data_IF_382746653954
#
_entry.id   IF_382746653954
#
_cell.length_a   1.000
_cell.length_b   1.000
_cell.length_c   1.000
_cell.angle_alpha   90.00
_cell.angle_beta   90.00
_cell.angle_gamma   90.00
#
_symmetry.space_group_name_H-M   'P 1'
#
loop_
_entity.id
_entity.type
_entity.pdbx_description
1 polymer ?
#
# COMPACT_ATOMS: atom_id res chain seq x y z
N UNK A 1 -53.93 -71.65 -34.64
CA UNK A 1 -54.70 -70.52 -35.10
C UNK A 1 -53.60 -69.56 -34.84
N UNK A 2 -52.39 -68.94 -35.62
CA UNK A 2 -51.35 -68.07 -35.82
C UNK A 2 -51.20 -66.96 -35.22
N UNK A 3 -49.76 -66.79 -35.01
CA UNK A 3 -48.90 -65.79 -35.93
C UNK A 3 -48.85 -64.65 -35.30
N UNK A 4 -47.37 -64.66 -35.16
CA UNK A 4 -46.58 -63.24 -35.70
C UNK A 4 -46.85 -62.42 -34.13
N UNK A 5 -45.70 -61.80 -33.62
CA UNK A 5 -44.23 -61.44 -34.05
C UNK A 5 -43.23 -61.15 -33.84
N UNK A 6 -42.12 -61.68 -34.45
CA UNK A 6 -40.73 -61.24 -33.86
C UNK A 6 -40.42 -59.73 -34.17
N UNK A 7 -39.86 -58.89 -33.18
CA UNK A 7 -39.55 -58.08 -33.86
C UNK A 7 -38.27 -57.83 -33.05
N UNK A 8 -37.19 -57.97 -33.71
CA UNK A 8 -36.02 -57.58 -33.25
C UNK A 8 -35.38 -55.90 -32.82
N UNK A 9 -35.43 -55.67 -31.42
CA UNK A 9 -34.97 -54.22 -31.46
C UNK A 9 -33.71 -54.57 -31.39
N UNK A 10 -32.73 -54.61 -31.95
CA UNK A 10 -31.56 -53.69 -31.91
C UNK A 10 -31.17 -52.52 -31.39
N UNK A 11 -31.19 -52.73 -30.30
CA UNK A 11 -30.66 -51.15 -29.58
C UNK A 11 -29.12 -51.11 -30.16
N UNK A 12 -29.00 -49.76 -30.50
CA UNK A 12 -27.43 -49.05 -31.08
C UNK A 12 -26.52 -48.93 -29.63
N UNK A 13 -25.50 -49.31 -29.73
CA UNK A 13 -24.76 -49.66 -28.86
C UNK A 13 -24.20 -47.68 -29.09
N UNK A 14 -24.62 -47.32 -28.40
CA UNK A 14 -24.21 -45.84 -28.34
C UNK A 14 -22.36 -45.74 -27.92
N UNK A 15 -21.81 -45.75 -28.81
CA UNK A 15 -20.36 -45.44 -28.54
C UNK A 15 -19.76 -44.11 -28.56
N UNK A 16 -19.40 -44.55 -26.55
CA UNK A 16 -19.19 -43.32 -25.87
C UNK A 16 -17.92 -42.66 -26.45
N UNK A 17 -17.84 -41.18 -27.07
CA UNK A 17 -16.80 -41.09 -27.71
C UNK A 17 -15.81 -40.54 -26.44
N UNK A 18 -15.02 -41.16 -26.18
CA UNK A 18 -13.64 -40.25 -25.25
C UNK A 18 -13.19 -41.58 -24.26
N UNK A 19 -12.25 -42.52 -25.11
CA UNK A 19 -11.38 -43.35 -24.46
C UNK A 19 -9.95 -42.36 -23.40
N UNK A 20 -9.98 -42.85 -22.83
CA UNK A 20 -8.54 -41.81 -22.24
C UNK A 20 -7.23 -41.04 -22.89
N UNK A 21 -7.07 -41.48 -24.14
CA UNK A 21 -6.32 -41.07 -25.01
C UNK A 21 -6.40 -39.79 -26.03
N UNK A 22 -7.19 -38.63 -25.92
CA UNK A 22 -7.44 -37.74 -26.16
C UNK A 22 -7.80 -36.72 -25.62
N UNK A 23 -7.09 -36.33 -24.21
CA UNK A 23 -6.53 -35.51 -23.23
C UNK A 23 -5.49 -34.52 -24.15
N UNK A 24 -5.45 -33.78 -24.63
CA UNK A 24 -4.47 -33.00 -25.35
C UNK A 24 -3.82 -32.50 -23.74
N UNK A 25 -2.59 -32.38 -24.08
CA UNK A 25 -1.64 -32.25 -23.08
C UNK A 25 -1.14 -30.79 -22.69
N UNK A 26 -2.34 -29.82 -22.00
CA UNK A 26 -2.36 -28.58 -22.27
C UNK A 26 -4.26 -28.21 -21.42
N UNK A 27 -4.69 -29.22 -21.03
CA UNK A 27 -6.09 -28.93 -20.51
C UNK A 27 -6.01 -29.47 -19.04
N UNK A 28 -5.47 -30.60 -18.52
CA UNK A 28 -5.97 -30.60 -17.24
C UNK A 28 -5.50 -29.64 -16.01
N UNK A 29 -5.74 -28.71 -15.86
CA UNK A 29 -5.74 -27.71 -14.77
C UNK A 29 -4.35 -28.22 -13.71
N UNK A 30 -3.93 -27.44 -13.73
CA UNK A 30 -2.12 -27.83 -12.74
C UNK A 30 -2.75 -27.54 -11.31
N UNK A 31 -2.71 -28.92 -10.84
CA UNK A 31 -3.19 -29.49 -9.53
C UNK A 31 -2.24 -28.68 -8.28
N UNK A 32 -2.66 -28.40 -7.54
CA UNK A 32 -1.96 -27.37 -6.74
C UNK A 32 -0.50 -28.32 -5.76
N UNK A 33 -0.45 -29.29 -6.51
CA UNK A 33 1.10 -30.33 -6.07
C UNK A 33 1.89 -30.06 -7.20
N UNK A 34 1.69 -29.94 -8.19
CA UNK A 34 2.42 -29.79 -9.69
C UNK A 34 3.02 -28.70 -9.75
N UNK A 35 2.97 -27.21 -8.83
CA UNK A 35 3.37 -25.95 -8.63
C UNK A 35 4.75 -26.16 -7.78
N UNK A 36 6.09 -26.03 -8.71
CA UNK A 36 7.18 -26.21 -8.01
C UNK A 36 7.44 -25.12 -6.79
N UNK A 37 7.83 -26.23 -5.13
CA UNK A 37 7.89 -25.05 -4.01
C UNK A 37 9.16 -23.92 -4.27
N UNK A 38 9.80 -24.29 -5.43
CA UNK A 38 10.59 -23.51 -5.96
C UNK A 38 11.19 -22.57 -6.34
N UNK A 39 9.98 -21.97 -6.67
CA UNK A 39 9.62 -20.92 -7.64
C UNK A 39 9.30 -19.39 -6.66
N UNK A 40 9.40 -19.80 -5.71
CA UNK A 40 9.19 -18.50 -4.72
C UNK A 40 9.72 -17.94 -3.91
N UNK A 41 11.03 -18.03 -3.86
CA UNK A 41 12.56 -17.66 -2.83
C UNK A 41 13.02 -16.56 -3.55
N UNK A 42 12.53 -16.07 -4.68
CA UNK A 42 13.39 -15.01 -5.34
C UNK A 42 13.15 -14.22 -4.24
N UNK A 43 14.23 -12.93 -3.90
CA UNK A 43 14.30 -12.21 -3.23
C UNK A 43 13.91 -11.00 -3.00
N UNK A 44 12.49 -10.10 -2.69
CA UNK A 44 11.67 -8.99 -2.95
C UNK A 44 13.05 -7.82 -3.79
N UNK A 45 13.96 -7.79 -3.34
CA UNK A 45 14.83 -6.62 -3.75
C UNK A 45 15.25 -6.83 -5.23
N UNK A 46 15.35 -8.04 -5.76
CA UNK A 46 15.02 -8.57 -7.22
C UNK A 46 14.43 -7.71 -7.72
N UNK A 47 13.25 -8.36 -7.41
CA UNK A 47 12.28 -7.15 -8.06
C UNK A 47 12.33 -5.63 -8.78
N UNK A 48 13.53 -4.69 -7.54
CA UNK A 48 13.61 -3.21 -7.58
C UNK A 48 14.44 -3.37 -8.87
N UNK A 49 15.32 -4.31 -9.17
CA UNK A 49 16.63 -3.58 -9.76
C UNK A 49 16.21 -4.18 -11.06
N UNK A 50 14.84 -4.54 -12.21
CA UNK A 50 14.62 -4.72 -13.54
C UNK A 50 13.28 -3.87 -13.47
N UNK A 51 12.96 -3.76 -14.51
CA UNK A 51 11.66 -3.36 -14.97
C UNK A 51 10.75 -2.03 -14.06
N UNK A 52 9.41 -2.46 -13.87
CA UNK A 52 8.60 -1.28 -13.22
C UNK A 52 8.83 -1.41 -11.68
N UNK A 53 9.59 -2.20 -11.36
CA UNK A 53 10.27 -2.15 -9.96
C UNK A 53 11.61 -1.11 -9.88
N UNK A 54 12.28 -1.15 -10.99
CA UNK A 54 13.19 -0.20 -10.90
C UNK A 54 12.95 0.83 -11.41
N UNK A 55 11.78 1.32 -12.14
CA UNK A 55 11.47 2.78 -12.41
C UNK A 55 10.39 3.23 -11.12
N UNK A 56 10.02 2.26 -10.29
CA UNK A 56 9.56 2.71 -9.00
C UNK A 56 10.71 3.10 -7.97
N UNK A 57 11.47 2.41 -7.60
CA UNK A 57 12.83 2.98 -6.41
C UNK A 57 13.13 4.06 -7.54
N UNK A 58 13.58 3.99 -8.54
CA UNK A 58 14.42 5.48 -9.07
C UNK A 58 13.70 6.45 -8.95
N UNK A 59 11.46 7.17 -8.96
CA UNK A 59 11.09 7.26 -8.58
C UNK A 59 11.47 7.93 -7.35
N UNK A 60 11.12 7.33 -6.31
CA UNK A 60 10.91 6.85 -4.92
C UNK A 60 11.98 7.14 -4.27
N UNK A 61 13.48 6.88 -4.94
CA UNK A 61 14.60 7.42 -4.21
C UNK A 61 15.23 8.75 -4.57
N UNK A 62 14.71 9.32 -5.79
CA UNK A 62 15.15 10.94 -5.89
C UNK A 62 14.41 11.08 -5.10
N UNK A 63 12.78 11.46 -4.83
CA UNK A 63 12.40 12.38 -3.81
C UNK A 63 12.71 12.10 -2.59
N UNK A 64 13.52 10.73 -2.19
CA UNK A 64 13.59 10.32 -0.50
C UNK A 64 15.10 11.78 -1.03
N UNK A 65 15.92 10.99 -1.69
CA UNK A 65 17.55 11.50 -1.40
C UNK A 65 16.87 13.19 -1.68
N UNK A 66 16.08 14.10 -2.51
CA UNK A 66 15.95 15.86 -2.12
C UNK A 66 14.83 16.01 -0.77
N UNK A 67 13.96 14.71 -0.80
CA UNK A 67 13.75 15.17 1.02
C UNK A 67 14.84 15.13 1.75
N UNK A 68 15.50 14.21 2.17
CA UNK A 68 16.71 13.84 2.80
C UNK A 68 18.16 15.11 3.01
N UNK A 69 18.32 15.48 1.71
CA UNK A 69 19.02 16.70 1.03
C UNK A 69 18.56 18.21 0.91
N UNK A 70 16.85 18.14 1.41
CA UNK A 70 16.26 19.31 1.70
C UNK A 70 17.02 20.55 2.65
N UNK A 71 17.82 20.39 3.79
CA UNK A 71 18.13 21.04 4.52
C UNK A 71 19.20 21.97 3.97
N UNK A 72 20.57 21.38 2.58
CA UNK A 72 21.23 21.35 2.23
C UNK A 72 20.99 22.31 0.82
N UNK A 73 19.95 21.76 -0.14
CA UNK A 73 19.35 22.19 -1.28
C UNK A 73 18.31 23.00 -1.45
N UNK A 74 17.70 23.14 -0.19
CA UNK A 74 16.84 24.71 -0.14
C UNK A 74 17.56 25.86 0.26
N UNK A 75 17.53 26.97 -1.21
CA UNK A 75 18.27 28.11 -0.74
C UNK A 75 18.07 29.16 -0.07
N UNK A 76 16.63 28.60 1.16
CA UNK A 76 15.99 29.80 1.48
C UNK A 76 15.28 29.20 2.97
N UNK A 77 15.17 29.44 3.80
CA UNK A 77 14.38 28.87 5.19
C UNK A 77 13.17 28.95 4.53
N UNK A 78 12.16 27.92 5.07
CA UNK A 78 11.08 27.80 4.84
C UNK A 78 9.99 28.70 4.77
N UNK A 79 10.37 29.60 6.08
CA UNK A 79 9.97 30.67 6.79
C UNK A 79 10.25 32.47 6.38
N UNK A 80 11.06 32.27 5.66
CA UNK A 80 11.96 33.25 5.25
C UNK A 80 10.77 34.17 4.56
N UNK A 81 10.84 35.20 5.07
CA UNK A 81 10.00 36.50 3.98
C UNK A 81 11.18 37.10 3.35
N UNK A 82 10.78 37.28 2.09
CA UNK A 82 11.85 37.49 0.71
C UNK A 82 11.32 39.44 0.92
N UNK A 83 11.83 40.03 0.72
CA UNK A 83 11.58 41.83 0.45
C UNK A 83 11.59 42.10 -1.37
N UNK A 84 10.05 42.38 -1.46
CA UNK A 84 9.35 42.60 -2.50
C UNK A 84 9.06 41.42 -3.70
N UNK A 85 9.08 40.59 -3.06
CA UNK A 85 8.93 38.97 -3.80
C UNK A 85 7.60 38.29 -3.62
N UNK A 86 6.44 39.19 -3.60
CA UNK A 86 5.22 38.73 -3.60
C UNK A 86 5.11 38.63 -5.17
N UNK A 87 4.24 37.09 -5.05
CA UNK A 87 3.79 36.30 -6.43
C UNK A 87 4.69 36.24 -7.79
N UNK A 88 6.13 36.07 -7.49
CA UNK A 88 7.18 36.73 -8.62
C UNK A 88 7.18 34.99 -9.20
N UNK A 89 6.71 35.30 -11.04
CA UNK A 89 7.20 33.53 -11.67
C UNK A 89 8.67 33.50 -11.50
N UNK A 90 8.63 32.43 -11.85
CA UNK A 90 10.18 31.61 -11.96
C UNK A 90 11.11 32.88 -12.71
N UNK A 91 12.60 32.46 -11.84
CA UNK A 91 13.35 33.30 -12.91
C UNK A 91 14.74 32.34 -11.51
N UNK A 92 15.76 33.39 -12.18
CA UNK A 92 17.38 32.91 -11.93
C UNK A 92 17.34 32.55 -10.44
N UNK A 93 16.93 33.29 -9.56
CA UNK A 93 16.71 33.26 -7.80
C UNK A 93 15.65 32.45 -7.57
N UNK A 94 14.12 32.23 -7.78
CA UNK A 94 13.55 31.63 -7.60
C UNK A 94 12.46 30.73 -8.68
N UNK A 95 13.27 29.59 -8.72
CA UNK A 95 13.43 28.54 -9.97
C UNK A 95 11.44 28.17 -9.96
N UNK A 96 10.62 28.22 -8.91
CA UNK A 96 9.27 27.91 -8.78
C UNK A 96 8.77 29.04 -8.23
N UNK A 97 9.62 30.21 -8.18
CA UNK A 97 8.97 31.33 -8.12
C UNK A 97 8.82 31.47 -6.52
N UNK A 98 7.70 32.50 -6.47
CA UNK A 98 7.45 32.80 -4.59
C UNK A 98 6.33 32.90 -4.27
N UNK A 99 5.94 32.74 -3.47
CA UNK A 99 4.10 32.18 -2.53
C UNK A 99 3.97 33.59 -2.21
N UNK A 100 2.46 34.06 -1.93
CA UNK A 100 1.40 34.87 -1.54
C UNK A 100 2.13 36.04 -0.26
N UNK A 101 3.22 35.32 0.56
CA UNK A 101 3.77 36.21 1.60
C UNK A 101 5.35 35.83 1.36
N UNK A 102 5.56 36.01 0.39
CA UNK A 102 7.37 35.95 -0.06
C UNK A 102 8.14 35.15 0.32
N UNK A 103 7.54 34.34 -0.06
CA UNK A 103 8.77 32.96 0.12
C UNK A 103 8.67 32.06 -0.91
N UNK A 104 9.91 31.54 -0.81
CA UNK A 104 10.70 30.67 -2.00
C UNK A 104 10.22 28.95 -2.15
N UNK A 105 9.02 29.33 -3.17
CA UNK A 105 8.89 27.87 -3.58
C UNK A 105 9.42 26.95 -3.28
N UNK A 106 10.29 26.59 -4.54
CA UNK A 106 11.56 25.11 -3.98
C UNK A 106 11.77 24.87 -2.79
N UNK A 107 12.40 25.94 -2.33
CA UNK A 107 12.89 25.38 -0.85
C UNK A 107 11.62 24.92 -0.13
N UNK A 108 10.57 25.67 0.18
CA UNK A 108 9.37 24.90 0.48
C UNK A 108 9.00 23.73 0.20
N UNK A 109 8.44 23.25 -0.99
CA UNK A 109 8.64 22.36 -1.73
C UNK A 109 9.99 20.94 -1.00
N UNK A 110 10.70 21.04 -1.32
CA UNK A 110 11.58 20.50 -0.48
C UNK A 110 12.17 19.81 0.86
N UNK A 111 11.80 21.16 1.76
CA UNK A 111 11.42 20.95 3.31
C UNK A 111 9.86 20.24 3.08
N UNK A 112 8.72 20.29 2.43
CA UNK A 112 7.82 19.85 2.48
C UNK A 112 7.88 18.02 2.15
N UNK A 113 8.52 18.18 1.15
CA UNK A 113 8.75 16.44 1.10
C UNK A 113 9.20 15.57 2.06
N UNK A 114 10.19 16.63 3.01
CA UNK A 114 10.93 15.91 4.25
C UNK A 114 9.82 15.75 5.20
N UNK A 115 8.83 16.97 5.38
CA UNK A 115 7.87 16.46 6.44
C UNK A 115 7.25 15.33 5.92
N UNK A 116 6.34 15.63 4.65
CA UNK A 116 5.49 14.44 4.15
C UNK A 116 5.81 13.31 4.78
N UNK A 117 7.45 12.55 4.30
CA UNK A 117 8.27 11.12 4.13
C UNK A 117 8.15 11.48 5.96
N UNK A 118 8.66 12.24 6.39
CA UNK A 118 8.80 11.48 7.65
C UNK A 118 7.02 10.96 8.73
N UNK A 119 6.71 11.95 8.16
CA UNK A 119 5.11 11.53 8.54
C UNK A 119 4.57 10.36 8.16
N UNK A 120 4.57 9.81 6.70
CA UNK A 120 4.16 8.55 6.21
C UNK A 120 5.53 7.73 6.51
N UNK A 121 6.42 7.32 6.78
CA UNK A 121 7.45 6.71 6.86
C UNK A 121 7.54 6.46 8.31
N UNK A 122 7.33 7.33 8.94
CA UNK A 122 6.34 6.84 10.38
C UNK A 122 4.94 6.28 10.94
N UNK A 123 4.23 6.95 10.02
CA UNK A 123 3.00 6.04 10.47
C UNK A 123 2.43 5.03 10.15
N UNK A 124 2.76 4.44 8.75
CA UNK A 124 2.40 3.07 8.20
C UNK A 124 3.23 2.54 8.72
N UNK A 125 4.51 2.38 8.86
CA UNK A 125 4.75 1.23 9.64
C UNK A 125 4.14 0.76 11.11
N UNK A 126 3.75 1.94 11.88
CA UNK A 126 3.37 1.48 13.21
C UNK A 126 2.18 1.26 12.92
N UNK A 127 0.86 1.64 11.90
CA UNK A 127 0.11 0.74 11.95
C UNK A 127 0.07 -0.18 11.37
N UNK A 128 1.07 -0.48 10.40
CA UNK A 128 1.14 -1.97 10.14
C UNK A 128 1.83 -3.24 11.31
N UNK A 129 2.73 -2.79 11.90
CA UNK A 129 2.99 -3.36 13.19
C UNK A 129 1.95 -3.85 14.68
N UNK A 130 0.92 -2.45 14.41
CA UNK A 130 -0.40 -2.66 15.61
C UNK A 130 -1.07 -4.01 14.89
N UNK A 131 -1.67 -3.43 13.74
CA UNK A 131 -2.43 -4.06 12.89
C UNK A 131 -2.00 -5.64 12.65
N UNK A 132 -0.61 -5.91 12.44
CA UNK A 132 -0.01 -6.80 12.10
C UNK A 132 -0.42 -7.86 13.53
N UNK A 133 0.32 -7.33 14.96
CA UNK A 133 -0.13 -8.24 16.12
C UNK A 133 -1.63 -8.32 16.53
N UNK A 134 -2.39 -7.58 16.13
CA UNK A 134 -3.98 -8.06 16.27
C UNK A 134 -4.33 -8.81 15.90
N UNK A 135 -4.29 -8.89 14.44
CA UNK A 135 -4.36 -9.65 13.31
C UNK A 135 -3.68 -11.13 13.27
N UNK A 136 -2.74 -11.15 14.04
CA UNK A 136 -2.20 -12.46 14.53
C UNK A 136 -2.64 -13.24 15.34
N UNK A 137 -2.72 -12.53 16.68
CA UNK A 137 -3.57 -12.99 17.64
C UNK A 137 -5.27 -13.55 17.54
N UNK A 138 -5.88 -12.73 16.65
CA UNK A 138 -6.55 -12.96 15.93
C UNK A 138 -6.74 -14.50 15.08
N UNK A 139 -6.18 -14.47 14.75
CA UNK A 139 -6.08 -15.53 13.99
C UNK A 139 -5.73 -17.21 14.71
N UNK A 140 -5.10 -16.40 15.33
CA UNK A 140 -5.27 -18.11 16.57
C UNK A 140 -5.81 -18.19 17.53
N UNK A 141 -6.70 -17.12 17.90
CA UNK A 141 -7.53 -17.66 19.15
C UNK A 141 -9.13 -16.89 18.63
N UNK A 142 -9.98 -18.14 18.56
CA UNK A 142 -11.30 -17.83 17.82
C UNK A 142 -12.16 -16.38 18.27
N UNK A 143 -12.50 -16.44 19.48
CA UNK A 143 -13.06 -15.57 20.29
C UNK A 143 -12.53 -14.26 20.24
N UNK A 144 -11.18 -13.67 20.70
CA UNK A 144 -10.45 -12.50 19.84
C UNK A 144 -10.61 -12.14 18.45
N UNK A 145 -10.71 -13.21 17.51
CA UNK A 145 -10.76 -13.01 16.08
C UNK A 145 -12.45 -12.00 15.69
N UNK A 146 -13.52 -12.93 16.71
CA UNK A 146 -14.78 -11.79 16.59
C UNK A 146 -14.29 -10.84 16.64
N UNK A 147 -14.12 -10.36 18.01
CA UNK A 147 -13.67 -8.89 18.79
C UNK A 147 -12.75 -8.23 17.76
N UNK A 148 -11.57 -8.22 17.24
CA UNK A 148 -10.97 -8.17 16.07
C UNK A 148 -11.63 -7.42 14.85
N UNK A 149 -12.27 -8.11 14.32
CA UNK A 149 -12.98 -8.47 13.03
C UNK A 149 -14.06 -7.26 13.02
N UNK A 150 -14.81 -7.05 14.32
CA UNK A 150 -15.53 -6.14 14.78
C UNK A 150 -15.48 -4.73 15.03
N UNK A 151 -13.89 -4.76 15.35
CA UNK A 151 -13.07 -2.92 15.50
C UNK A 151 -12.87 -2.81 14.28
N UNK A 152 -12.35 -3.68 13.34
CA UNK A 152 -12.18 -3.18 11.91
C UNK A 152 -13.22 -2.96 11.49
N UNK A 153 -13.97 -3.64 11.31
CA UNK A 153 -15.58 -2.89 10.62
C UNK A 153 -16.02 -1.52 10.97
N UNK A 154 -15.81 -1.17 11.91
CA UNK A 154 -15.99 0.28 12.59
C UNK A 154 -15.10 0.88 12.12
N UNK A 155 -13.40 0.92 12.04
CA UNK A 155 -12.54 1.55 11.65
C UNK A 155 -13.04 1.97 9.79
N UNK A 156 -12.94 0.77 9.36
CA UNK A 156 -12.87 0.78 8.06
C UNK A 156 -14.76 1.01 7.15
N UNK A 157 -15.98 1.43 8.33
CA UNK A 157 -16.94 1.84 8.11
C UNK A 157 -16.58 3.59 7.86
N UNK A 158 -15.58 4.14 7.85
CA UNK A 158 -16.08 5.44 8.21
C UNK A 158 -14.80 5.88 6.59
N UNK A 159 -15.36 6.47 5.76
CA UNK A 159 -14.08 6.89 4.75
C UNK A 159 -12.87 7.55 5.72
N UNK A 160 -11.96 7.15 5.04
CA UNK A 160 -10.82 7.77 5.81
C UNK A 160 -10.70 9.84 5.67
N UNK A 161 -11.13 10.35 4.84
CA UNK A 161 -11.26 11.77 4.73
C UNK A 161 -11.84 12.53 5.93
N UNK A 162 -13.29 11.50 6.16
CA UNK A 162 -14.47 11.58 7.20
C UNK A 162 -13.73 11.24 8.55
N UNK A 163 -12.91 10.37 8.67
CA UNK A 163 -12.45 9.95 9.79
C UNK A 163 -11.56 11.17 10.19
N UNK A 164 -10.61 11.62 9.34
CA UNK A 164 -9.39 12.59 9.06
C UNK A 164 -10.16 13.88 9.82
N UNK A 165 -11.55 14.27 9.26
CA UNK A 165 -11.89 15.43 9.86
C UNK A 165 -12.39 15.21 11.50
N UNK A 166 -13.21 14.04 11.52
CA UNK A 166 -13.84 13.67 12.85
C UNK A 166 -12.32 14.07 13.89
N UNK A 167 -11.14 13.12 13.32
CA UNK A 167 -10.34 13.36 14.39
C UNK A 167 -9.34 14.79 14.82
N UNK A 168 -9.79 15.15 13.86
CA UNK A 168 -8.77 16.87 13.69
C UNK A 168 -9.87 17.76 14.40
N UNK A 169 -11.34 17.46 14.46
CA UNK A 169 -11.82 18.44 15.45
C UNK A 169 -11.99 17.94 16.72
N UNK A 170 -11.60 17.01 17.07
CA UNK A 170 -11.23 16.65 18.38
C UNK A 170 -9.61 16.83 18.94
N UNK A 171 -8.37 16.81 18.12
CA UNK A 171 -7.43 16.80 18.15
C UNK A 171 -6.61 18.24 17.59
N UNK A 172 -7.39 18.94 17.50
CA UNK A 172 -6.88 20.16 16.39
C UNK A 172 -6.18 20.02 15.16
N UNK A 173 -5.81 20.68 14.20
CA UNK A 173 -5.01 19.98 12.90
C UNK A 173 -3.58 20.24 13.70
N UNK A 174 -3.00 19.04 12.47
CA UNK A 174 -1.55 19.33 12.71
C UNK A 174 -0.90 17.26 12.41
N UNK A 175 0.21 17.69 12.68
CA UNK A 175 1.01 15.94 12.26
C UNK A 175 0.33 15.32 13.28
N UNK A 176 -0.31 15.00 14.10
CA UNK A 176 -0.55 14.35 15.25
C UNK A 176 -1.69 13.34 14.63
N UNK A 177 -2.50 14.68 14.13
CA UNK A 177 -3.98 13.94 13.70
C UNK A 177 -3.84 13.15 12.61
N UNK A 178 -2.71 13.93 11.30
CA UNK A 178 -2.27 12.73 10.69
C UNK A 178 -1.81 11.64 10.70
N UNK A 179 -0.66 11.01 11.41
CA UNK A 179 -0.07 10.10 11.67
C UNK A 179 -1.40 9.10 12.44
N UNK A 180 -2.65 9.66 13.92
CA UNK A 180 -3.11 8.63 14.19
C UNK A 180 -4.32 8.48 12.65
N UNK A 181 -4.70 9.14 11.63
CA UNK A 181 -5.61 8.68 10.74
C UNK A 181 -4.72 7.72 10.00
N UNK A 182 -3.63 7.75 9.69
CA UNK A 182 -2.64 6.92 8.83
C UNK A 182 -2.55 5.89 9.54
N UNK A 183 -2.27 6.09 10.61
CA UNK A 183 -2.22 4.32 11.67
C UNK A 183 -3.54 3.68 11.72
N UNK A 184 -4.72 4.69 12.18
CA UNK A 184 -6.01 3.74 12.49
C UNK A 184 -6.45 3.71 11.14
N UNK A 185 -6.42 3.85 10.03
CA UNK A 185 -6.73 3.43 8.73
C UNK A 185 -5.83 1.78 8.22
N UNK A 186 -4.53 1.73 8.76
CA UNK A 186 -3.75 0.52 8.38
C UNK A 186 -3.98 -0.43 9.29
N UNK A 187 -4.23 -0.22 10.54
CA UNK A 187 -4.38 -1.32 11.41
C UNK A 187 -5.39 -2.18 10.93
N UNK A 188 -6.56 -2.14 10.73
CA UNK A 188 -7.58 -3.26 9.69
C UNK A 188 -7.55 -3.68 8.57
N UNK A 189 -5.96 -2.90 7.89
CA UNK A 189 -5.59 -2.91 6.98
C UNK A 189 -4.57 -4.24 6.72
N UNK A 190 -3.44 -4.18 7.86
CA UNK A 190 -2.34 -4.97 7.90
C UNK A 190 -2.77 -6.55 9.09
N UNK A 191 -4.33 -6.06 9.72
CA UNK A 191 -4.58 -6.98 10.59
C UNK A 191 -5.56 -8.37 9.83
N UNK A 192 -6.42 -7.81 9.02
CA UNK A 192 -6.79 -8.46 8.25
C UNK A 192 -5.98 -9.63 7.11
N UNK A 193 -4.95 -8.81 6.59
CA UNK A 193 -3.97 -9.29 5.37
C UNK A 193 -3.32 -10.52 6.26
N UNK A 194 -2.64 -9.87 7.63
CA UNK A 194 -1.68 -11.13 8.32
C UNK A 194 -2.78 -12.24 9.13
N UNK A 195 -3.91 -12.03 9.20
CA UNK A 195 -5.03 -12.92 9.80
C UNK A 195 -5.25 -14.17 8.78
N UNK A 196 -6.00 -13.44 7.73
CA UNK A 196 -5.82 -14.59 6.09
C UNK A 196 -4.98 -15.53 6.09
N UNK A 197 -3.60 -14.41 5.98
CA UNK A 197 -2.34 -15.23 5.86
C UNK A 197 -2.23 -16.90 6.57
N UNK A 198 -2.46 -16.24 8.07
CA UNK A 198 -1.88 -17.01 9.47
C UNK A 198 -3.08 -18.38 9.03
N UNK A 199 -4.21 -18.43 8.70
CA UNK A 199 -5.57 -18.96 8.75
C UNK A 199 -5.00 -20.26 7.41
N UNK A 200 -4.62 -19.26 6.08
CA UNK A 200 -4.03 -20.17 5.26
C UNK A 200 -3.15 -21.09 5.00
N UNK A 201 -1.76 -20.74 5.93
CA UNK A 201 -0.36 -21.47 6.06
C UNK A 201 -0.85 -22.06 6.87
N UNK A 202 -2.09 -22.45 8.30
CA UNK A 202 -2.24 -23.41 9.49
C UNK A 202 -2.88 -24.06 8.60
N UNK A 203 -3.51 -24.16 7.08
CA UNK A 203 -4.09 -25.32 6.98
C UNK A 203 -3.39 -26.47 5.66
N UNK A 204 -2.20 -25.67 5.87
CA UNK A 204 -0.75 -26.62 4.45
C UNK A 204 -0.13 -27.45 5.51
N UNK A 205 -0.41 -28.78 4.64
CA UNK A 205 0.01 -30.05 5.22
C UNK A 205 1.58 -30.77 5.98
N UNK A 206 2.17 -29.57 5.86
CA UNK A 206 2.80 -30.03 6.09
C UNK A 206 3.44 -29.15 7.93
N UNK A 207 2.09 -28.26 8.40
CA UNK A 207 1.47 -27.74 9.63
C UNK A 207 1.28 -29.07 10.28
N UNK A 208 0.37 -29.45 9.33
CA UNK A 208 -0.47 -30.78 10.37
C UNK A 208 0.20 -31.65 10.73
N UNK A 209 1.39 -31.72 9.43
CA UNK A 209 2.31 -33.24 9.99
C UNK A 209 3.39 -32.81 10.94
N UNK A 210 3.52 -31.58 11.32
CA UNK A 210 3.85 -31.10 12.45
C UNK A 210 3.37 -31.03 13.80
N UNK A 211 2.01 -30.75 13.67
CA UNK A 211 1.44 -30.75 14.84
C UNK A 211 1.13 -32.72 15.23
N UNK A 212 0.68 -33.07 14.27
CA UNK A 212 1.02 -34.95 14.68
C UNK A 212 2.27 -35.26 14.94
N UNK A 213 3.30 -34.61 14.55
CA UNK A 213 4.16 -35.39 15.47
C UNK A 213 4.66 -34.80 16.83
N UNK A 214 3.88 -34.06 17.92
CA UNK A 214 3.66 -33.73 18.77
C UNK A 214 4.21 -32.28 19.20
N UNK A 215 4.51 -31.55 17.84
CA UNK A 215 5.74 -30.23 17.89
C UNK A 215 4.12 -29.15 19.00
N UNK A 216 4.74 -28.27 19.38
CA UNK A 216 3.77 -27.58 20.30
C UNK A 216 3.37 -26.44 19.01
N UNK A 217 2.10 -25.76 20.25
CA UNK A 217 1.66 -24.70 18.90
C UNK A 217 2.55 -23.04 19.28
N UNK A 218 3.29 -23.00 19.96
CA UNK A 218 4.04 -21.96 19.95
C UNK A 218 4.95 -21.70 18.80
N UNK A 219 5.77 -23.15 18.93
CA UNK A 219 7.16 -23.71 17.92
C UNK A 219 6.47 -23.57 16.25
N UNK A 220 5.26 -24.43 16.34
CA UNK A 220 4.54 -24.18 14.93
C UNK A 220 4.02 -22.91 14.61
N UNK A 221 4.03 -22.11 15.20
CA UNK A 221 3.83 -20.90 15.29
C UNK A 221 4.55 -19.78 14.66
N UNK A 222 5.64 -20.49 15.49
CA UNK A 222 7.03 -19.40 15.33
C UNK A 222 7.99 -20.04 13.95
N UNK A 223 7.95 -21.14 13.81
CA UNK A 223 8.80 -21.67 12.96
C UNK A 223 8.24 -22.35 11.89
N UNK A 224 6.69 -21.95 11.90
CA UNK A 224 6.16 -22.39 10.10
C UNK A 224 5.05 -21.37 10.07
N UNK A 225 4.53 -20.77 10.99
CA UNK A 225 3.46 -20.16 10.60
C UNK A 225 3.73 -18.47 10.36
N UNK A 226 4.26 -18.39 11.37
CA UNK A 226 4.62 -16.63 11.14
C UNK A 226 5.48 -16.27 9.79
N UNK A 227 6.63 -17.00 9.89
CA UNK A 227 7.69 -16.56 8.89
C UNK A 227 7.02 -17.12 7.31
N UNK A 228 6.03 -17.94 6.89
CA UNK A 228 5.14 -18.01 5.79
C UNK A 228 4.01 -16.88 5.71
N UNK A 229 3.85 -16.42 6.67
CA UNK A 229 2.35 -15.22 6.56
C UNK A 229 2.50 -14.11 6.51
N UNK A 230 4.08 -13.90 6.83
CA UNK A 230 4.70 -12.39 6.81
C UNK A 230 4.89 -11.61 5.42
N UNK A 231 4.86 -12.54 4.08
CA UNK A 231 5.08 -12.22 3.13
C UNK A 231 4.63 -11.32 2.64
N UNK A 232 3.35 -11.64 2.42
CA UNK A 232 2.16 -10.93 1.64
C UNK A 232 2.12 -8.92 2.42
N UNK A 233 2.67 -8.70 3.43
CA UNK A 233 3.02 -7.48 4.17
C UNK A 233 4.04 -6.41 3.56
N UNK A 234 5.31 -7.26 2.47
CA UNK A 234 5.86 -6.02 1.79
C UNK A 234 5.53 -5.91 0.78
N UNK A 235 4.34 -6.45 0.43
CA UNK A 235 3.57 -6.15 -1.36
C UNK A 235 1.96 -5.08 -0.54
N UNK A 236 1.41 -5.21 0.85
CA UNK A 236 0.81 -4.12 1.41
C UNK A 236 1.65 -2.78 1.59
N UNK A 237 2.94 -3.21 2.68
CA UNK A 237 3.43 -1.88 2.96
C UNK A 237 3.99 -0.68 1.92
N UNK A 238 4.11 -1.09 0.61
CA UNK A 238 4.22 -0.15 -0.79
C UNK A 238 3.05 0.04 -1.06
N UNK A 239 2.21 -0.66 -1.29
CA UNK A 239 0.64 0.01 -1.28
C UNK A 239 0.20 1.08 -0.49
N UNK A 240 0.45 0.47 1.17
CA UNK A 240 0.34 1.74 2.35
C UNK A 240 0.86 2.81 2.26
N UNK A 241 2.04 2.53 1.77
CA UNK A 241 2.94 3.77 1.29
C UNK A 241 2.58 5.13 0.61
N UNK A 242 1.83 4.44 -0.68
CA UNK A 242 1.44 5.60 -2.08
C UNK A 242 0.14 5.88 -1.15
N UNK A 243 -0.85 5.16 -0.78
CA UNK A 243 -2.05 5.30 -0.27
C UNK A 243 -1.88 6.59 0.88
N UNK A 244 -0.92 6.21 1.84
CA UNK A 244 -0.73 7.26 2.85
C UNK A 244 -0.25 8.95 2.23
N UNK A 245 0.51 9.13 1.58
CA UNK A 245 0.72 9.65 0.43
C UNK A 245 0.24 10.98 0.49
N UNK A 246 -1.20 9.78 -0.48
CA UNK A 246 -1.88 11.11 -1.02
C UNK A 246 -3.17 11.28 0.57
N UNK A 247 -3.46 10.34 1.37
CA UNK A 247 -4.10 10.81 3.03
C UNK A 247 -3.35 11.88 3.53
N UNK A 248 -2.26 12.12 3.58
CA UNK A 248 -1.67 13.16 4.11
C UNK A 248 -1.80 14.44 3.03
N UNK A 249 -1.43 14.15 1.57
CA UNK A 249 -1.48 15.43 0.73
C UNK A 249 -2.60 16.14 0.90
N UNK A 250 -3.80 15.57 0.97
CA UNK A 250 -5.61 15.54 1.06
C UNK A 250 -5.62 16.32 2.61
N UNK A 251 -5.36 16.11 2.91
CA UNK A 251 -5.43 16.20 5.08
C UNK A 251 -4.56 17.79 5.05
N UNK A 252 -3.76 17.97 4.48
CA UNK A 252 -2.64 18.93 4.41
C UNK A 252 -3.10 20.02 3.29
N UNK A 253 -3.94 19.54 2.24
CA UNK A 253 -4.45 20.36 1.47
C UNK A 253 -5.58 21.39 1.67
N UNK A 254 -6.68 20.23 2.67
CA UNK A 254 -7.87 20.82 3.07
C UNK A 254 -7.54 22.00 4.21
N UNK A 255 -6.32 21.97 4.57
CA UNK A 255 -5.82 22.82 5.99
C UNK A 255 -6.19 21.99 7.36
N UNK A 256 -6.50 20.82 7.18
CA UNK A 256 -6.76 19.72 8.76
C UNK A 256 -5.23 18.91 9.06
N UNK A 257 -4.36 19.06 8.00
CA UNK A 257 -3.05 18.50 8.16
C UNK A 257 -1.86 19.17 8.90
N UNK A 258 -0.68 19.32 7.88
CA UNK A 258 0.28 20.39 8.35
C UNK A 258 -0.24 21.69 8.64
N UNK A 259 0.53 22.36 9.68
CA UNK A 259 0.21 23.67 10.09
C UNK A 259 1.16 24.52 9.75
N UNK A 260 1.39 25.96 9.35
CA UNK A 260 2.25 26.69 9.19
C UNK A 260 2.95 27.23 10.87
N UNK A 261 3.95 27.11 10.36
CA UNK A 261 5.03 27.43 9.51
C UNK A 261 5.90 26.49 8.50
N UNK A 262 5.55 25.22 9.12
CA UNK A 262 6.07 24.00 8.53
C UNK A 262 5.24 23.43 6.76
N UNK A 263 6.23 23.24 6.06
CA UNK A 263 6.04 22.90 4.68
C UNK A 263 5.37 21.92 4.87
N UNK A 264 4.03 21.88 3.68
CA UNK A 264 4.46 19.91 3.26
C UNK A 264 3.55 20.05 1.87
N UNK A 265 3.44 19.18 1.26
CA UNK A 265 3.36 19.12 -0.42
C UNK A 265 2.19 19.60 -0.68
N UNK A 266 0.84 19.45 0.46
CA UNK A 266 -0.83 19.29 0.41
C UNK A 266 -0.86 20.75 0.51
N UNK A 267 -0.24 21.29 1.98
CA UNK A 267 -0.73 23.07 2.22
C UNK A 267 -0.19 23.78 1.07
N UNK A 268 1.24 24.01 0.48
CA UNK A 268 1.63 24.42 -0.63
C UNK A 268 0.86 24.25 -2.06
N UNK A 269 0.23 23.31 -2.03
CA UNK A 269 -0.58 22.62 -3.39
C UNK A 269 -1.69 23.57 -3.03
N UNK A 270 -2.66 23.51 -1.77
CA UNK A 270 -3.48 24.45 -1.87
C UNK A 270 -3.71 25.89 -1.88
N UNK A 271 -2.12 26.50 -1.49
CA UNK A 271 -1.98 27.96 -1.23
C UNK A 271 -2.00 28.12 -2.79
N UNK A 272 -1.05 27.66 -3.99
CA UNK A 272 -0.86 27.69 -4.99
C UNK A 272 -2.19 27.55 -5.97
N UNK A 273 -2.93 26.73 -5.85
CA UNK A 273 -4.41 26.46 -6.43
C UNK A 273 -4.91 27.94 -6.73
N UNK A 274 -4.76 29.31 -5.96
CA UNK A 274 -5.12 30.22 -5.47
C UNK A 274 -4.41 31.08 -7.08
N UNK A 275 -3.76 30.59 -7.32
CA UNK A 275 -2.87 31.19 -7.98
C UNK A 275 -2.36 30.76 -9.10
N UNK A 276 -2.79 29.69 -10.15
CA UNK A 276 -2.52 29.11 -11.03
C UNK A 276 -2.55 29.87 -12.42
N UNK A 277 -3.10 30.96 -12.29
CA UNK A 277 -3.14 31.92 -13.75
C UNK A 277 -1.73 32.96 -12.93
N UNK A 278 -1.49 32.95 -12.35
CA UNK A 278 -0.50 34.28 -12.02
C UNK A 278 0.97 33.41 -12.06
N UNK A 279 1.18 32.38 -11.20
CA UNK A 279 2.24 31.26 -11.00
C UNK A 279 1.39 29.97 -10.67
N UNK A 280 1.48 29.19 -12.10
CA UNK A 280 1.06 28.03 -12.02
C UNK A 280 2.04 26.83 -11.26
N UNK A 281 3.75 27.30 -11.20
CA UNK A 281 4.36 26.19 -10.94
C UNK A 281 4.23 26.32 -9.72
N UNK A 282 3.63 26.89 -8.83
CA UNK A 282 3.44 27.36 -7.54
C UNK A 282 2.57 25.73 -6.83
N UNK A 283 1.55 25.74 -7.39
CA UNK A 283 0.84 24.28 -7.76
C UNK A 283 1.43 23.01 -8.02
N UNK A 284 1.75 23.09 -9.38
CA UNK A 284 2.17 22.17 -10.17
C UNK A 284 3.35 21.65 -9.80
N UNK A 285 4.82 21.90 -8.95
CA UNK A 285 5.46 21.60 -8.32
C UNK A 285 5.46 20.77 -7.11
N UNK A 286 4.45 21.30 -6.56
CA UNK A 286 4.48 20.02 -5.08
C UNK A 286 3.24 19.05 -5.62
N UNK A 287 2.33 19.19 -6.53
CA UNK A 287 1.67 18.40 -7.34
C UNK A 287 2.24 17.45 -8.22
N UNK A 288 3.24 17.58 -8.94
CA UNK A 288 4.33 16.82 -9.45
C UNK A 288 5.36 15.57 -8.62
N UNK A 289 5.19 16.46 -7.40
CA UNK A 289 5.79 15.41 -6.53
C UNK A 289 5.45 14.18 -5.87
N UNK A 290 3.78 14.47 -5.31
CA UNK A 290 3.38 13.89 -5.09
C UNK A 290 2.60 12.48 -5.60
N UNK A 291 2.15 13.38 -7.10
CA UNK A 291 2.18 12.16 -8.16
C UNK A 291 3.52 10.95 -8.36
N UNK A 292 5.00 11.84 -8.69
CA UNK A 292 6.08 10.84 -8.62
C UNK A 292 5.99 9.72 -7.01
N UNK A 293 5.77 10.39 -5.82
CA UNK A 293 5.84 9.51 -4.85
C UNK A 293 5.06 8.64 -4.92
N UNK A 294 3.39 8.66 -5.21
CA UNK A 294 2.47 7.87 -5.21
C UNK A 294 2.24 6.62 -6.28
N UNK A 295 3.07 7.45 -7.36
CA UNK A 295 3.04 6.21 -8.83
C UNK A 295 4.49 5.60 -8.20
N UNK A 296 5.39 6.05 -7.56
CA UNK A 296 6.64 5.17 -7.40
C UNK A 296 6.75 3.96 -6.86
N UNK A 297 5.51 4.43 -5.32
CA UNK A 297 5.28 3.43 -4.42
C UNK A 297 4.60 2.06 -4.85
N UNK A 298 3.41 2.63 -5.75
CA UNK A 298 2.43 2.01 -6.49
C UNK A 298 3.53 0.81 -7.72
N UNK A 299 4.46 1.03 -8.04
CA UNK A 299 5.16 0.36 -8.76
C UNK A 299 5.53 -0.71 -8.28
N UNK A 300 6.65 -0.48 -7.07
CA UNK A 300 7.10 -1.37 -6.24
C UNK A 300 5.93 -2.24 -5.65
N UNK A 301 4.81 -1.26 -4.80
CA UNK A 301 4.20 -2.79 -4.94
C UNK A 301 3.54 -3.41 -5.81
N UNK A 302 3.70 -3.11 -7.26
CA UNK A 302 3.01 -4.20 -8.29
C UNK A 302 4.36 -5.01 -9.12
N UNK A 303 5.60 -4.11 -8.57
CA UNK A 303 6.57 -5.08 -9.15
C UNK A 303 6.64 -6.27 -7.82
N UNK A 304 6.67 -6.62 -6.38
CA UNK A 304 6.72 -7.08 -5.76
C UNK A 304 5.13 -8.02 -5.39
N UNK A 305 4.48 -7.55 -5.76
CA UNK A 305 2.95 -8.24 -6.07
C UNK A 305 3.40 -9.68 -7.50
N UNK A 306 3.64 -9.21 -8.32
CA UNK A 306 4.48 -9.56 -9.77
C UNK A 306 5.27 -10.87 -9.46
N UNK A 307 6.50 -10.24 -8.70
CA UNK A 307 7.10 -11.34 -7.84
C UNK A 307 7.23 -12.46 -7.15
N UNK A 308 5.90 -12.22 -6.42
CA UNK A 308 5.44 -13.33 -5.68
C UNK A 308 4.44 -13.95 -6.13
N UNK A 309 3.77 -13.50 -7.34
CA UNK A 309 2.66 -13.66 -8.29
C UNK A 309 1.32 -14.23 -7.48
N UNK A 310 1.21 -13.04 -6.64
CA UNK A 310 -0.10 -12.62 -5.91
C UNK A 310 -0.84 -12.54 -6.56
#
# INVERSE_FOLDING_TARGET
MSELVDRNVTTPEASLPGGPADLRPGLVPETPADRDPRRSTEPLWRSLTHGRGLAGAVLVGIVVLLGALAPVLAPFAPDEQLDAAFLLGPNSTHWLGTDDVNRDVLSRVLLGIRADLVIVFFAVPVGAILGSLIGLVAGIRGYTDVVAQRVFDVILAFPALVLAIALTAVLGPGVRAIVLVIVLAEIPVFGRLIRTSVLRVRELPYVEAAVVSGASTGWVLRKHVLPNSIEPLGVQLALSMSVAVFIEGAMSFLGIGVVPPTPSLGSILSDGNRYLETNPLFAVGPLVVVSLLTLGFLLISQAFAHARRL
#
